data_IF_506690151663
#
_entry.id   IF_506690151663
#
_cell.length_a   1.000
_cell.length_b   1.000
_cell.length_c   1.000
_cell.angle_alpha   90.00
_cell.angle_beta   90.00
_cell.angle_gamma   90.00
#
_symmetry.space_group_name_H-M   'P 1'
#
loop_
_entity.id
_entity.type
_entity.pdbx_description
1 polymer ?
#
# COMPACT_ATOMS: atom_id res chain seq x y z
N UNK A 1 47.98 10.55 56.87
CA UNK A 1 46.29 10.49 55.57
C UNK A 1 44.94 9.75 55.94
N UNK A 2 44.15 10.22 55.75
CA UNK A 2 43.24 10.06 56.90
C UNK A 2 42.08 9.15 56.01
N UNK A 3 42.08 7.86 56.67
CA UNK A 3 40.69 6.97 56.50
C UNK A 3 39.79 7.67 56.06
N UNK A 4 38.99 7.11 54.38
CA UNK A 4 37.83 7.04 54.44
C UNK A 4 37.61 6.10 52.95
N UNK A 5 37.93 4.61 53.83
CA UNK A 5 37.03 3.52 52.77
C UNK A 5 35.64 3.43 52.45
N UNK A 6 34.88 4.11 52.03
CA UNK A 6 33.77 4.00 52.32
C UNK A 6 33.37 2.62 51.97
N UNK A 7 32.62 1.76 52.57
CA UNK A 7 32.00 0.51 52.72
C UNK A 7 30.89 1.18 52.19
N UNK A 8 30.57 0.49 51.03
CA UNK A 8 29.19 0.54 50.05
C UNK A 8 28.59 -0.77 50.86
N UNK A 9 27.50 -0.30 51.95
CA UNK A 9 26.43 -0.68 53.11
C UNK A 9 25.52 -1.55 51.75
N UNK A 10 26.29 -2.68 51.89
CA UNK A 10 24.78 -3.88 51.42
C UNK A 10 23.55 -3.90 52.04
N UNK A 11 23.30 -3.03 51.46
CA UNK A 11 21.82 -2.93 51.94
C UNK A 11 20.65 -4.08 51.35
N UNK A 12 20.00 -4.84 52.48
CA UNK A 12 19.39 -6.06 52.16
C UNK A 12 18.24 -5.67 50.67
N UNK A 13 18.02 -5.71 49.49
CA UNK A 13 17.07 -6.02 48.61
C UNK A 13 15.90 -6.12 48.93
N UNK A 14 14.90 -5.70 49.67
CA UNK A 14 13.57 -6.02 50.22
C UNK A 14 12.92 -6.97 49.07
N UNK A 15 12.89 -7.91 49.04
CA UNK A 15 11.47 -8.65 48.23
C UNK A 15 10.60 -7.80 47.18
N UNK A 16 10.19 -7.51 46.42
CA UNK A 16 9.21 -6.83 45.68
C UNK A 16 8.24 -7.86 45.69
N UNK A 17 7.29 -7.30 46.56
CA UNK A 17 6.19 -8.00 46.62
C UNK A 17 4.97 -7.54 45.17
N UNK A 18 5.12 -7.83 44.48
CA UNK A 18 3.82 -8.03 43.75
C UNK A 18 2.91 -8.87 43.48
N UNK A 19 1.89 -8.33 43.82
CA UNK A 19 0.74 -8.89 44.34
C UNK A 19 0.28 -8.78 42.70
N UNK A 20 -0.29 -9.94 42.21
CA UNK A 20 -1.20 -10.35 41.12
C UNK A 20 -2.10 -10.43 41.17
N UNK A 21 -3.20 -9.76 40.70
CA UNK A 21 -4.64 -9.21 40.84
C UNK A 21 -5.44 -9.91 40.03
N UNK A 22 -4.76 -11.00 38.92
CA UNK A 22 -5.59 -11.74 38.02
C UNK A 22 -6.18 -12.58 38.64
N UNK A 23 -7.57 -12.59 37.92
CA UNK A 23 -8.45 -13.95 38.56
C UNK A 23 -8.50 -15.07 38.14
N UNK A 24 -7.06 -15.73 36.77
CA UNK A 24 -6.42 -16.81 36.52
C UNK A 24 -5.21 -16.14 36.88
N UNK A 25 -4.74 -18.18 36.71
CA UNK A 25 -3.56 -18.39 37.20
C UNK A 25 -2.59 -18.67 35.88
N UNK A 26 -1.32 -17.80 36.04
CA UNK A 26 -0.75 -18.03 34.60
C UNK A 26 0.44 -19.02 33.92
N UNK A 27 0.34 -20.21 35.03
CA UNK A 27 0.90 -21.63 34.61
C UNK A 27 -0.14 -22.56 34.39
N UNK A 28 -1.63 -22.22 34.80
CA UNK A 28 -2.29 -23.54 34.13
C UNK A 28 -3.81 -23.01 33.72
N UNK A 29 -3.97 -21.48 33.39
CA UNK A 29 -5.23 -20.83 32.35
C UNK A 29 -6.08 -20.90 33.14
N UNK A 30 -6.62 -21.93 34.44
CA UNK A 30 -7.68 -22.10 34.99
C UNK A 30 -8.28 -20.83 36.26
N UNK A 31 -9.88 -20.74 36.18
CA UNK A 31 -10.22 -19.04 37.25
C UNK A 31 -10.41 -20.21 38.66
N UNK A 32 -9.73 -19.35 39.42
CA UNK A 32 -9.73 -19.44 40.92
C UNK A 32 -10.79 -19.77 42.05
N UNK A 33 -11.83 -20.33 42.02
CA UNK A 33 -13.44 -20.53 41.94
C UNK A 33 -13.12 -21.22 43.01
N UNK A 34 -12.92 -21.00 44.35
CA UNK A 34 -13.33 -21.48 45.94
C UNK A 34 -12.71 -21.07 46.85
N UNK A 35 -12.63 -20.10 47.50
CA UNK A 35 -12.22 -19.64 49.09
C UNK A 35 -12.63 -18.50 49.20
N UNK A 36 -13.31 -17.28 48.24
CA UNK A 36 -14.03 -16.44 49.19
C UNK A 36 -15.78 -16.09 49.34
N UNK A 37 -15.63 -17.01 49.72
CA UNK A 37 -17.53 -17.49 50.25
C UNK A 37 -17.60 -17.26 52.01
N UNK A 38 -15.79 -17.63 52.43
CA UNK A 38 -16.34 -17.89 54.12
C UNK A 38 -15.75 -16.45 54.96
N UNK A 39 -15.48 -15.11 54.50
CA UNK A 39 -15.33 -13.98 54.98
C UNK A 39 -16.33 -12.86 54.78
N UNK A 40 -17.45 -13.10 54.39
CA UNK A 40 -18.59 -12.47 54.25
C UNK A 40 -20.06 -13.02 55.05
N UNK A 41 -19.72 -14.10 55.85
CA UNK A 41 -20.96 -14.44 56.41
C UNK A 41 -20.76 -14.12 57.81
N UNK A 42 -19.60 -13.31 58.64
CA UNK A 42 -19.48 -13.12 60.02
C UNK A 42 -19.37 -11.89 60.33
N UNK A 43 -19.76 -10.77 59.80
CA UNK A 43 -20.29 -9.65 59.31
C UNK A 43 -21.54 -9.06 60.14
N UNK A 44 -22.80 -10.06 59.26
CA UNK A 44 -24.16 -9.89 59.35
C UNK A 44 -24.78 -10.23 60.14
N UNK A 45 -24.20 -10.47 61.23
CA UNK A 45 -24.79 -10.89 62.73
C UNK A 45 -24.85 -9.48 63.78
N UNK A 46 -24.62 -8.62 63.94
CA UNK A 46 -24.81 -8.04 64.95
C UNK A 46 -25.32 -6.33 65.04
N UNK A 47 -26.38 -6.49 63.97
CA UNK A 47 -27.50 -5.39 63.96
C UNK A 47 -28.61 -5.72 63.33
N UNK A 48 -29.33 -6.89 64.61
CA UNK A 48 -30.93 -6.96 64.64
C UNK A 48 -31.28 -6.83 65.97
N UNK A 49 -31.21 -5.37 66.79
CA UNK A 49 -32.07 -5.64 67.74
C UNK A 49 -32.35 -3.52 67.67
N UNK A 50 -32.84 -3.43 67.09
CA UNK A 50 -34.04 -1.86 67.36
C UNK A 50 -34.17 -1.26 65.73
N UNK A 51 -35.22 -1.54 65.50
CA UNK A 51 -36.45 -0.02 65.40
C UNK A 51 -37.67 -0.44 65.18
N UNK A 52 -38.35 -0.16 66.49
CA UNK A 52 -40.07 0.58 66.47
C UNK A 52 -40.18 1.89 65.92
N UNK A 53 -40.93 1.88 65.46
CA UNK A 53 -42.04 3.43 65.13
C UNK A 53 -41.81 4.08 64.01
N UNK A 54 -42.87 3.67 63.07
CA UNK A 54 -43.02 3.96 62.05
C UNK A 54 -43.34 5.48 61.83
N UNK A 55 -42.71 6.52 60.84
CA UNK A 55 -42.80 7.37 60.25
C UNK A 55 -42.85 7.58 59.09
N UNK A 56 -44.01 8.25 58.18
CA UNK A 56 -43.46 8.36 56.76
C UNK A 56 -42.59 9.62 55.99
N UNK A 57 -41.42 9.48 55.90
CA UNK A 57 -40.55 10.32 55.14
C UNK A 57 -40.30 9.63 53.91
N UNK A 58 -40.54 9.50 53.01
CA UNK A 58 -40.83 8.52 51.62
C UNK A 58 -40.57 9.06 50.27
N UNK A 59 -40.21 10.74 50.41
CA UNK A 59 -40.36 11.50 49.06
C UNK A 59 -38.93 12.58 48.97
N UNK A 60 -38.11 12.55 49.84
CA UNK A 60 -37.10 13.71 49.72
C UNK A 60 -35.97 12.95 49.41
N UNK A 61 -35.80 11.51 49.80
CA UNK A 61 -34.40 11.04 49.78
C UNK A 61 -34.40 10.41 48.61
N UNK A 62 -35.35 9.68 47.74
CA UNK A 62 -35.55 9.02 46.19
C UNK A 62 -34.89 10.14 45.19
N UNK A 63 -35.08 11.09 45.45
CA UNK A 63 -35.19 11.91 44.02
C UNK A 63 -33.77 12.15 43.83
N UNK A 64 -33.14 12.56 44.85
CA UNK A 64 -31.61 12.70 45.24
C UNK A 64 -30.30 11.41 44.89
N UNK A 65 -31.33 10.33 44.93
CA UNK A 65 -30.34 8.83 44.69
C UNK A 65 -30.99 8.92 43.08
N UNK A 66 -32.12 8.71 42.73
CA UNK A 66 -32.33 8.94 41.36
C UNK A 66 -31.93 10.10 40.42
N UNK A 67 -30.98 11.35 41.03
CA UNK A 67 -30.55 12.02 40.03
C UNK A 67 -29.00 11.68 39.98
N UNK A 68 -28.51 10.90 40.87
CA UNK A 68 -27.06 10.10 41.27
C UNK A 68 -27.10 9.28 40.21
N UNK A 69 -28.07 8.30 40.38
CA UNK A 69 -28.28 7.13 39.69
C UNK A 69 -28.29 7.56 38.16
N UNK A 70 -29.13 8.44 37.58
CA UNK A 70 -28.61 8.73 36.00
C UNK A 70 -28.03 9.66 35.68
N UNK A 71 -27.21 10.28 36.54
CA UNK A 71 -25.54 10.91 36.29
C UNK A 71 -24.58 9.67 36.19
N UNK A 72 -24.80 8.79 36.86
CA UNK A 72 -23.65 7.12 36.49
C UNK A 72 -24.39 7.07 35.51
N UNK A 73 -25.28 6.78 35.28
CA UNK A 73 -26.16 5.55 33.67
C UNK A 73 -25.61 6.86 32.69
N UNK A 74 -25.63 8.21 32.93
CA UNK A 74 -24.99 9.14 31.50
C UNK A 74 -23.79 8.42 31.90
N UNK A 75 -22.85 9.08 32.60
CA UNK A 75 -21.42 8.51 32.51
C UNK A 75 -21.07 7.31 31.61
N UNK A 76 -21.42 6.02 32.25
CA UNK A 76 -21.29 5.04 31.36
C UNK A 76 -22.02 5.09 30.33
N UNK A 77 -23.06 5.24 29.62
CA UNK A 77 -23.36 5.65 28.37
C UNK A 77 -22.40 6.25 27.48
N UNK A 78 -21.91 7.86 27.75
CA UNK A 78 -20.79 8.73 27.49
C UNK A 78 -19.43 7.50 27.10
N UNK A 79 -18.52 6.82 28.25
CA UNK A 79 -17.71 6.05 28.40
C UNK A 79 -17.50 4.53 27.10
N UNK A 80 -18.70 4.06 27.03
CA UNK A 80 -19.30 3.26 26.47
C UNK A 80 -19.10 3.59 24.86
N UNK A 81 -19.83 4.47 24.33
CA UNK A 81 -19.34 5.20 23.15
C UNK A 81 -18.31 5.47 22.64
N UNK A 82 -17.76 6.50 24.16
CA UNK A 82 -15.87 6.47 23.12
C UNK A 82 -15.68 5.25 23.48
N UNK A 83 -15.48 4.23 24.24
CA UNK A 83 -15.13 2.82 23.64
C UNK A 83 -15.41 2.18 22.19
N UNK A 84 -16.88 2.38 21.80
CA UNK A 84 -17.01 1.68 20.79
C UNK A 84 -16.24 2.59 19.62
N UNK A 85 -15.99 3.77 19.75
CA UNK A 85 -15.76 4.67 18.87
C UNK A 85 -14.19 4.40 18.72
N UNK A 86 -13.37 4.53 19.73
CA UNK A 86 -11.86 3.46 20.08
C UNK A 86 -11.69 2.42 19.27
N UNK A 87 -12.75 1.57 19.66
CA UNK A 87 -12.56 0.36 19.15
C UNK A 87 -12.81 0.18 17.73
N UNK A 88 -13.75 1.20 16.75
CA UNK A 88 -14.16 1.15 15.54
C UNK A 88 -12.66 1.68 14.80
N UNK A 89 -12.47 2.86 15.58
CA UNK A 89 -11.08 3.57 15.25
C UNK A 89 -9.33 2.81 15.18
N UNK A 90 -9.65 1.78 16.08
CA UNK A 90 -8.62 0.79 15.97
C UNK A 90 -8.46 0.11 15.29
N UNK A 91 -9.56 -0.38 14.92
CA UNK A 91 -9.74 -1.86 13.54
C UNK A 91 -9.66 -1.18 12.14
N UNK A 92 -9.90 0.23 12.14
CA UNK A 92 -9.45 0.82 10.54
C UNK A 92 -8.46 1.40 10.74
N UNK A 93 -7.58 1.63 11.60
CA UNK A 93 -6.47 1.71 11.64
C UNK A 93 -5.22 0.08 11.26
N UNK A 94 -5.72 -0.94 12.23
CA UNK A 94 -5.28 -2.30 11.91
C UNK A 94 -5.27 -2.13 10.60
N UNK A 95 -6.26 -2.25 9.86
CA UNK A 95 -6.77 -2.90 8.22
C UNK A 95 -5.78 -1.96 7.67
N UNK A 96 -5.74 -0.11 7.82
CA UNK A 96 -4.49 -0.16 7.06
C UNK A 96 -3.23 0.08 7.42
N UNK A 97 -2.69 -0.20 8.16
CA UNK A 97 -1.51 -0.49 8.76
C UNK A 97 -0.92 -2.30 7.94
N UNK A 98 -1.71 -3.17 7.79
CA UNK A 98 -1.83 -4.21 7.30
C UNK A 98 -1.75 -4.18 5.88
N UNK A 99 -2.24 -3.37 5.32
CA UNK A 99 -2.30 -2.75 4.14
C UNK A 99 -1.31 -1.84 3.42
N UNK A 100 -0.79 -1.03 4.14
CA UNK A 100 0.34 -0.34 4.03
C UNK A 100 1.80 -1.76 3.62
N UNK A 101 1.79 -2.12 5.28
CA UNK A 101 2.76 -3.60 5.53
C UNK A 101 3.00 -4.18 4.16
N UNK A 102 1.83 -4.75 3.09
CA UNK A 102 1.88 -5.46 2.06
C UNK A 102 2.52 -4.83 1.06
N UNK A 103 2.05 -3.35 0.52
CA UNK A 103 2.45 -2.35 -0.42
C UNK A 103 3.55 -2.18 -0.07
N UNK A 104 4.15 -1.72 1.12
CA UNK A 104 5.64 -2.23 0.93
C UNK A 104 6.62 -3.08 1.04
N UNK A 105 6.18 -4.42 1.37
CA UNK A 105 6.60 -5.34 1.33
C UNK A 105 6.72 -6.10 -0.26
N UNK A 106 5.50 -5.35 -1.30
CA UNK A 106 5.47 -5.43 -2.97
C UNK A 106 6.34 -4.46 -3.52
N UNK A 107 6.28 -3.40 -2.71
CA UNK A 107 7.52 -2.38 -3.28
C UNK A 107 8.80 -2.59 -3.32
N UNK A 108 9.18 -2.96 -2.18
CA UNK A 108 10.63 -3.54 -2.10
C UNK A 108 10.82 -4.89 -2.77
N UNK A 109 10.21 -5.63 -2.71
CA UNK A 109 10.33 -7.05 -3.94
C UNK A 109 10.25 -6.38 -5.19
N UNK A 110 9.46 -5.47 -6.01
CA UNK A 110 9.47 -5.33 -7.26
C UNK A 110 11.02 -4.16 -7.34
N UNK A 111 11.36 -3.57 -6.42
CA UNK A 111 12.49 -2.55 -6.26
C UNK A 111 13.72 -3.46 -6.35
N UNK A 112 13.54 -4.49 -5.95
CA UNK A 112 15.51 -5.93 -6.17
C UNK A 112 15.21 -6.39 -7.12
N UNK A 113 13.67 -6.51 -7.56
CA UNK A 113 14.14 -6.96 -9.00
C UNK A 113 14.31 -6.62 -10.07
N UNK A 114 13.72 -4.94 -10.00
CA UNK A 114 14.26 -4.18 -10.56
C UNK A 114 15.67 -4.03 -11.33
N UNK A 115 16.73 -4.09 -9.79
CA UNK A 115 17.98 -3.78 -10.38
C UNK A 115 18.51 -5.10 -10.63
N UNK A 116 18.29 -6.78 -11.09
CA UNK A 116 18.00 -7.83 -11.42
C UNK A 116 18.32 -7.86 -13.15
N UNK A 117 16.90 -7.32 -13.09
CA UNK A 117 16.21 -6.92 -14.68
C UNK A 117 17.77 -6.65 -15.48
N UNK A 118 18.72 -6.22 -15.39
CA UNK A 118 19.95 -6.44 -16.49
C UNK A 118 20.40 -7.38 -16.41
N UNK A 119 20.78 -8.34 -15.21
CA UNK A 119 21.23 -9.79 -14.94
C UNK A 119 20.04 -10.31 -16.16
N UNK A 120 19.25 -10.58 -16.10
CA UNK A 120 17.93 -11.41 -17.00
C UNK A 120 18.08 -10.55 -18.50
N UNK A 121 18.43 -9.42 -18.59
CA UNK A 121 18.97 -8.97 -20.03
C UNK A 121 19.96 -9.45 -20.99
N UNK A 122 21.14 -9.72 -19.74
CA UNK A 122 22.25 -10.10 -20.89
C UNK A 122 21.67 -11.99 -20.58
N UNK A 123 21.57 -12.55 -19.72
CA UNK A 123 20.46 -13.72 -20.08
C UNK A 123 20.11 -13.99 -21.41
N UNK A 124 18.73 -13.31 -21.43
CA UNK A 124 18.28 -13.10 -22.75
C UNK A 124 18.91 -12.89 -23.66
N UNK A 125 19.87 -11.88 -23.89
CA UNK A 125 21.54 -11.57 -25.03
C UNK A 125 22.01 -13.18 -25.59
N UNK A 126 22.59 -13.55 -24.38
CA UNK A 126 23.07 -14.83 -24.43
C UNK A 126 22.09 -15.94 -24.89
N UNK A 127 20.84 -16.06 -24.64
CA UNK A 127 19.80 -16.82 -25.05
C UNK A 127 20.03 -16.65 -26.88
N UNK A 128 20.01 -15.31 -26.95
CA UNK A 128 19.66 -14.68 -28.28
C UNK A 128 21.01 -15.19 -29.44
N UNK A 129 22.01 -14.94 -29.14
CA UNK A 129 23.59 -15.51 -29.40
C UNK A 129 23.87 -17.01 -29.41
N UNK A 130 22.87 -17.96 -28.68
CA UNK A 130 23.38 -19.22 -28.81
C UNK A 130 24.36 -19.87 -27.66
N UNK A 131 24.73 -18.65 -26.93
CA UNK A 131 25.93 -18.92 -26.00
C UNK A 131 25.35 -19.40 -24.73
N UNK A 132 23.64 -19.43 -24.57
CA UNK A 132 23.22 -19.92 -23.10
C UNK A 132 23.04 -21.73 -23.42
N UNK A 133 23.74 -22.25 -22.80
CA UNK A 133 24.13 -23.49 -22.86
C UNK A 133 24.64 -24.09 -21.88
N UNK A 134 24.12 -25.81 -21.71
CA UNK A 134 24.82 -26.83 -20.59
C UNK A 134 24.52 -26.20 -19.29
N UNK A 135 25.40 -26.20 -18.59
CA UNK A 135 25.09 -25.75 -16.61
C UNK A 135 24.50 -24.20 -16.36
N UNK A 136 25.27 -23.42 -17.63
CA UNK A 136 24.76 -21.64 -17.28
C UNK A 136 23.05 -21.68 -17.57
N UNK A 137 23.02 -22.57 -18.84
CA UNK A 137 21.51 -22.86 -18.95
C UNK A 137 20.58 -23.00 -17.82
N UNK A 138 20.88 -24.14 -17.16
CA UNK A 138 20.13 -24.64 -15.87
C UNK A 138 20.10 -23.73 -14.62
N UNK A 139 20.74 -22.83 -14.72
CA UNK A 139 20.99 -21.77 -13.80
C UNK A 139 20.53 -20.79 -14.21
N UNK A 140 20.88 -20.15 -15.43
CA UNK A 140 18.89 -19.60 -15.88
C UNK A 140 17.73 -19.82 -15.92
N UNK A 141 17.67 -20.42 -16.46
CA UNK A 141 15.73 -21.37 -16.51
C UNK A 141 15.53 -21.12 -14.67
N UNK A 142 16.53 -21.73 -13.78
CA UNK A 142 15.86 -21.70 -12.33
C UNK A 142 16.14 -20.57 -11.70
N UNK A 143 17.00 -19.23 -12.04
CA UNK A 143 16.42 -17.72 -11.90
C UNK A 143 15.20 -17.11 -12.02
N UNK A 144 15.13 -17.60 -13.30
CA UNK A 144 13.81 -17.42 -14.18
C UNK A 144 12.84 -17.93 -13.69
N UNK A 145 12.73 -19.05 -13.13
CA UNK A 145 11.48 -20.13 -12.54
C UNK A 145 11.26 -19.42 -10.76
N UNK A 146 12.33 -18.96 -10.17
CA UNK A 146 12.34 -18.25 -8.65
C UNK A 146 11.87 -17.22 -9.09
N UNK A 147 12.29 -16.35 -9.64
CA UNK A 147 11.38 -14.80 -10.09
C UNK A 147 10.06 -15.26 -10.00
N UNK A 148 9.69 -16.11 -11.58
CA UNK A 148 8.30 -16.10 -11.71
C UNK A 148 7.60 -16.56 -10.50
N UNK A 149 7.95 -17.85 -9.63
CA UNK A 149 7.65 -17.54 -8.34
C UNK A 149 7.25 -16.70 -7.84
N UNK A 150 8.09 -15.97 -7.15
CA UNK A 150 8.05 -14.83 -6.54
C UNK A 150 6.67 -13.56 -6.83
N UNK A 151 6.40 -13.74 -8.41
CA UNK A 151 5.44 -12.85 -9.05
C UNK A 151 6.16 -11.98 -9.86
N UNK A 152 7.11 -12.74 -10.70
CA UNK A 152 7.59 -12.02 -11.65
C UNK A 152 6.84 -12.29 -12.94
N UNK A 153 6.00 -11.03 -13.92
CA UNK A 153 5.59 -11.55 -15.24
C UNK A 153 6.21 -10.89 -16.23
N UNK A 154 6.89 -11.39 -17.44
CA UNK A 154 6.92 -10.81 -18.39
C UNK A 154 5.92 -10.57 -19.21
N UNK A 155 5.84 -9.55 -19.73
CA UNK A 155 4.62 -9.11 -21.19
C UNK A 155 5.40 -8.20 -22.02
N UNK A 156 4.76 -7.95 -23.46
CA UNK A 156 4.99 -7.47 -24.93
C UNK A 156 5.56 -8.35 -25.45
N UNK A 157 5.05 -9.23 -26.14
CA UNK A 157 5.04 -10.26 -27.30
C UNK A 157 4.82 -9.79 -28.58
N UNK A 158 5.52 -10.06 -29.19
CA UNK A 158 4.86 -9.65 -30.84
C UNK A 158 3.99 -9.92 -31.59
N UNK A 159 2.72 -9.12 -31.65
CA UNK A 159 1.43 -8.95 -32.53
C UNK A 159 0.52 -9.28 -31.04
N UNK A 160 0.84 -8.09 -29.65
CA UNK A 160 -0.03 -7.98 -29.01
C UNK A 160 0.09 -7.07 -29.18
N UNK A 161 -1.47 -6.21 -28.94
CA UNK A 161 -1.97 -5.15 -29.00
C UNK A 161 -0.68 -3.86 -28.08
N UNK A 162 -0.82 -2.89 -28.82
CA UNK A 162 -0.21 -1.96 -27.76
C UNK A 162 -1.01 -0.88 -27.01
N UNK A 163 -0.52 -1.02 -25.60
CA UNK A 163 -0.96 0.10 -24.94
C UNK A 163 0.04 0.83 -24.06
N UNK A 164 -0.05 2.16 -24.46
CA UNK A 164 0.79 3.04 -23.40
C UNK A 164 0.85 3.01 -22.17
N UNK A 165 0.07 1.75 -21.34
CA UNK A 165 0.15 1.96 -19.93
C UNK A 165 1.60 1.01 -19.61
N UNK A 166 1.58 0.45 -20.49
CA UNK A 166 3.04 -0.84 -19.87
C UNK A 166 3.74 -0.98 -21.10
N UNK A 167 3.69 -0.37 -22.12
CA UNK A 167 4.50 -0.38 -23.49
C UNK A 167 5.14 0.96 -23.82
N UNK A 168 6.80 0.98 -23.65
CA UNK A 168 7.15 2.21 -24.07
C UNK A 168 7.57 2.13 -25.58
N UNK A 169 7.06 2.80 -26.77
CA UNK A 169 7.44 2.55 -28.31
C UNK A 169 8.53 3.32 -28.44
N UNK A 170 9.38 2.65 -29.10
CA UNK A 170 10.25 3.65 -29.56
C UNK A 170 10.99 3.37 -30.79
N UNK A 171 10.03 2.74 -31.91
CA UNK A 171 10.52 2.30 -33.05
C UNK A 171 9.05 2.64 -33.75
N UNK A 172 8.17 3.85 -34.57
CA UNK A 172 6.73 3.57 -35.52
C UNK A 172 7.04 3.24 -36.75
N UNK A 173 5.93 2.64 -37.46
CA UNK A 173 5.78 2.37 -38.56
C UNK A 173 4.46 2.32 -39.00
N UNK A 174 4.02 1.91 -40.42
CA UNK A 174 2.96 2.06 -40.37
C UNK A 174 2.57 0.88 -41.82
N UNK A 175 2.06 -0.18 -41.80
CA UNK A 175 1.75 -1.21 -42.45
C UNK A 175 -0.30 -0.94 -42.73
N UNK A 176 -0.69 -1.61 -43.97
CA UNK A 176 -1.81 -1.81 -44.56
C UNK A 176 -2.85 -3.07 -43.73
N UNK A 177 -1.50 -4.06 -42.91
CA UNK A 177 -1.79 -5.51 -42.62
C UNK A 177 -2.07 -5.29 -41.17
N UNK A 178 -2.08 -3.87 -40.52
CA UNK A 178 -2.67 -4.06 -39.15
C UNK A 178 -3.64 -2.79 -38.76
N UNK A 179 -4.97 -3.47 -38.35
CA UNK A 179 -6.20 -2.44 -37.88
C UNK A 179 -6.00 -1.64 -36.82
N UNK A 180 -4.62 -1.28 -36.15
CA UNK A 180 -4.47 -0.62 -35.40
C UNK A 180 -3.54 -0.68 -34.75
N UNK A 181 -2.57 0.19 -33.75
CA UNK A 181 -1.71 0.14 -32.82
C UNK A 181 -1.19 -1.49 -32.49
N UNK A 182 -0.36 -2.00 -32.71
CA UNK A 182 0.14 -3.25 -32.53
C UNK A 182 1.55 -3.36 -32.54
N UNK A 183 2.30 -4.31 -31.39
CA UNK A 183 3.41 -4.65 -31.53
C UNK A 183 4.37 -5.21 -32.12
N UNK A 184 5.15 -4.69 -33.50
CA UNK A 184 5.38 -5.30 -33.82
C UNK A 184 6.78 -6.29 -34.29
N UNK A 185 8.04 -5.42 -33.39
CA UNK A 185 8.90 -5.97 -32.38
C UNK A 185 9.17 -5.96 -31.46
N UNK A 186 9.60 -6.81 -30.38
CA UNK A 186 9.98 -6.48 -29.13
C UNK A 186 11.55 -6.13 -28.76
N UNK A 187 12.36 -5.10 -28.24
CA UNK A 187 13.52 -5.27 -28.58
C UNK A 187 13.93 -5.24 -27.43
N UNK A 188 13.39 -4.98 -26.23
CA UNK A 188 13.44 -5.44 -24.39
C UNK A 188 12.04 -6.12 -23.68
N UNK A 189 11.98 -7.03 -23.60
CA UNK A 189 10.79 -7.15 -22.56
C UNK A 189 10.56 -6.65 -21.39
N UNK A 190 9.20 -6.21 -21.14
CA UNK A 190 8.63 -5.95 -20.48
C UNK A 190 8.11 -6.65 -18.98
N UNK A 191 8.39 -5.90 -17.53
CA UNK A 191 8.16 -7.18 -16.52
C UNK A 191 7.45 -6.29 -15.77
N UNK A 192 6.47 -6.77 -15.22
CA UNK A 192 5.56 -6.67 -13.72
C UNK A 192 5.58 -7.53 -12.68
N UNK A 193 5.10 -7.37 -11.54
CA UNK A 193 5.33 -7.94 -10.44
C UNK A 193 3.88 -7.26 -9.43
N UNK A 194 2.40 -8.37 -9.59
CA UNK A 194 1.28 -7.81 -9.68
C UNK A 194 0.58 -7.19 -10.08
N UNK A 195 0.31 -6.19 -9.38
CA UNK A 195 -0.56 -4.97 -10.63
C UNK A 195 0.43 -3.54 -10.85
N UNK A 196 1.79 -3.61 -10.28
CA UNK A 196 3.31 -2.99 -10.25
C UNK A 196 4.05 -3.52 -11.29
N UNK A 197 4.17 -2.34 -12.84
CA UNK A 197 5.20 -2.13 -14.21
C UNK A 197 5.88 -2.38 -13.13
N UNK A 198 7.26 -3.01 -13.39
CA UNK A 198 8.79 -2.84 -12.85
C UNK A 198 9.30 -2.19 -13.72
N UNK A 199 9.31 -2.77 -15.18
CA UNK A 199 10.01 -1.94 -16.18
C UNK A 199 8.74 -2.25 -17.31
N UNK A 200 8.76 -0.67 -18.22
CA UNK A 200 7.87 -0.98 -19.70
C UNK A 200 8.47 -2.12 -20.82
N UNK A 201 7.75 -2.83 -21.71
CA UNK A 201 8.64 -3.22 -23.18
C UNK A 201 8.99 -2.11 -23.56
N UNK A 202 9.74 -2.22 -24.28
CA UNK A 202 10.70 -1.49 -25.16
C UNK A 202 9.84 -1.93 -26.57
N UNK A 203 9.14 -1.23 -27.22
CA UNK A 203 8.90 -2.05 -28.39
C UNK A 203 8.86 -1.33 -29.90
N UNK A 204 8.61 -1.82 -31.04
CA UNK A 204 8.34 -1.27 -32.64
C UNK A 204 6.81 -1.53 -32.27
N UNK A 205 6.18 -0.05 -32.65
CA UNK A 205 5.01 -0.33 -33.20
C UNK A 205 4.52 -0.27 -34.47
N UNK A 206 3.55 -0.75 -34.95
CA UNK A 206 3.43 -0.26 -36.90
C UNK A 206 1.38 -0.14 -36.44
N UNK A 207 1.10 0.94 -36.74
CA UNK A 207 -0.19 1.18 -36.84
C UNK A 207 -0.60 1.27 -38.33
N UNK A 208 -1.62 1.11 -38.73
CA UNK A 208 -2.46 1.38 -39.59
C UNK A 208 -2.07 2.64 -40.86
N UNK A 209 -2.17 1.94 -41.91
CA UNK A 209 -1.75 3.22 -43.16
C UNK A 209 -3.11 3.75 -42.71
N UNK A 210 -3.04 5.09 -42.22
CA UNK A 210 -4.51 6.01 -42.92
C UNK A 210 -4.11 6.75 -44.19
N UNK A 211 -4.92 6.14 -45.10
CA UNK A 211 -4.87 7.31 -46.54
C UNK A 211 -5.09 8.18 -45.95
N UNK A 212 -4.58 9.21 -45.64
CA UNK A 212 -5.08 10.67 -45.50
C UNK A 212 -5.70 11.20 -47.16
N UNK A 213 -6.97 11.35 -47.17
CA UNK A 213 -7.37 12.06 -48.62
C UNK A 213 -6.46 13.32 -48.78
N UNK A 214 -5.69 13.04 -49.64
CA UNK A 214 -4.99 14.49 -50.58
C UNK A 214 -6.13 15.42 -50.78
N UNK A 215 -5.99 16.57 -50.23
CA UNK A 215 -7.11 17.18 -50.62
C UNK A 215 -7.32 17.30 -52.50
N UNK A 216 -8.34 17.57 -53.23
CA UNK A 216 -8.72 17.84 -54.10
C UNK A 216 -7.77 19.19 -54.97
N UNK A 217 -6.74 18.32 -55.29
CA UNK A 217 -6.40 19.61 -56.69
C UNK A 217 -7.20 20.15 -57.22
N UNK A 218 -8.00 21.84 -56.73
CA UNK A 218 -8.25 22.60 -57.24
C UNK A 218 -7.80 22.43 -58.98
N UNK A 219 -8.99 21.70 -59.75
CA UNK A 219 -9.19 22.12 -61.58
C UNK A 219 -9.63 23.84 -61.31
N UNK A 220 -8.92 24.61 -61.43
CA UNK A 220 -9.84 26.34 -61.99
C UNK A 220 -8.49 26.55 -63.40
N UNK A 221 -9.04 26.13 -64.43
CA UNK A 221 -8.33 26.39 -65.44
C UNK A 221 -9.35 27.81 -65.86
N UNK A 222 -8.58 28.63 -67.07
CA UNK A 222 -9.19 29.73 -67.62
C UNK A 222 -9.74 30.94 -67.35
N UNK A 223 -9.07 32.49 -67.91
CA UNK A 223 -9.81 33.23 -68.11
C UNK A 223 -8.53 34.24 -68.45
N UNK A 224 -7.96 35.15 -69.54
CA UNK A 224 -7.24 35.65 -70.02
C UNK A 224 -7.88 37.34 -69.07
N UNK A 225 -6.70 38.10 -69.75
CA UNK A 225 -6.46 39.51 -70.24
C UNK A 225 -5.21 40.01 -69.61
N UNK A 226 -5.11 40.93 -70.91
CA UNK A 226 -3.64 41.49 -71.21
C UNK A 226 -3.92 43.11 -71.12
N UNK A 227 -2.53 43.43 -70.18
CA UNK A 227 -2.07 44.90 -70.81
C UNK A 227 -0.51 45.29 -70.16
N UNK A 228 0.05 46.35 -71.27
CA UNK A 228 1.54 46.83 -70.87
C UNK A 228 1.71 47.45 -70.18
N UNK A 229 2.50 48.24 -69.64
CA UNK A 229 3.10 49.24 -69.98
C UNK A 229 4.32 49.25 -68.84
N UNK A 230 5.41 49.79 -69.82
CA UNK A 230 6.76 51.02 -69.68
C UNK A 230 8.05 50.48 -69.14
N UNK A 231 8.61 49.92 -69.00
CA UNK A 231 10.34 50.09 -69.20
C UNK A 231 10.16 51.95 -68.60
N UNK A 232 11.49 52.67 -68.29
CA UNK A 232 13.29 51.90 -67.96
C UNK A 232 14.10 51.95 -67.03
N UNK A 233 15.36 51.51 -66.73
CA UNK A 233 16.47 52.03 -66.75
C UNK A 233 16.57 53.32 -65.65
N UNK A 234 17.46 53.33 -64.33
CA UNK A 234 18.21 54.35 -63.78
C UNK A 234 19.26 54.17 -63.01
N UNK A 235 20.14 54.23 -63.95
CA UNK A 235 21.60 54.38 -62.68
C UNK A 235 22.06 55.09 -62.11
N UNK A 236 22.84 55.35 -61.30
CA UNK A 236 23.52 55.96 -60.38
C UNK A 236 23.79 56.44 -59.03
N UNK A 237 24.29 57.09 -58.03
CA UNK A 237 25.79 56.64 -58.04
C UNK A 237 26.10 57.44 -56.77
N UNK A 238 27.26 56.61 -55.71
CA UNK A 238 28.18 57.09 -54.80
C UNK A 238 27.56 58.19 -53.89
N UNK A 239 27.65 58.57 -52.54
CA UNK A 239 28.25 58.95 -52.03
C UNK A 239 28.44 57.95 -50.49
#
# INVERSE_FOLDING_TARGET
MTANDQEFQDKPEEPVVVRDRRKVDPETGELRAQEAETDLAQEVAADAAGEGLAGPSGVATSGAEQDAAADVERQLAERTADLQRLQAEYANYRKRVDRDREAVIASTKASLVGELLPLIDDIERAESHGDLTGAFKAVADKLLATLQQAGLEAFGQEGEPFDPSVHEAVQHSTSPDVQGPTVSAVLRRGYRMGDRVVRAAMVAVTDSESVTPEPPADVAGDGDVTEQVSTPSGEQEQS
#
